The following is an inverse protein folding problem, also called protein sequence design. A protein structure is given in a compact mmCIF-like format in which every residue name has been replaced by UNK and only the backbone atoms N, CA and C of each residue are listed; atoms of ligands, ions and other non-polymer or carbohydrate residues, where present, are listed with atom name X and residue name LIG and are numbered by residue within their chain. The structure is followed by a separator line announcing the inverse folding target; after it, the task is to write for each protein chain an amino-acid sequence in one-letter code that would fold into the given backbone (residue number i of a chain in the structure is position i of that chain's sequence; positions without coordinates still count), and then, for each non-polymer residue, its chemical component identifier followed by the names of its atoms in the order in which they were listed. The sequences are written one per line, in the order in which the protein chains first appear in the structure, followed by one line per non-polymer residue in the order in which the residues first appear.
data_IF_044435538813
#
_entry.id   IF_044435538813
#
_cell.length_a   1.000
_cell.length_b   1.000
_cell.length_c   1.000
_cell.angle_alpha   90.00
_cell.angle_beta   90.00
_cell.angle_gamma   90.00
#
_symmetry.space_group_name_H-M   'P 1'
#
loop_
_entity.id
_entity.type
_entity.pdbx_description
1 polymer ?
#
# COMPACT_ATOMS: atom_id res chain seq x y z
N UNK A 1 -28.32 5.63 -6.07
CA UNK A 1 -27.61 5.08 -4.83
C UNK A 1 -27.28 3.54 -4.76
N UNK A 2 -27.64 2.81 -5.54
CA UNK A 2 -27.05 1.30 -5.34
C UNK A 2 -25.40 1.25 -6.00
N UNK A 3 -25.26 2.09 -6.18
CA UNK A 3 -23.86 1.54 -7.36
C UNK A 3 -22.73 2.53 -7.25
N UNK A 4 -22.24 2.85 -5.66
CA UNK A 4 -20.88 3.28 -5.12
C UNK A 4 -19.98 2.32 -5.15
N UNK A 5 -19.04 2.96 -5.23
CA UNK A 5 -17.75 1.95 -4.95
C UNK A 5 -16.65 2.57 -4.34
N UNK A 6 -16.22 1.69 -3.13
CA UNK A 6 -14.76 2.15 -2.90
C UNK A 6 -13.80 1.00 -3.48
N UNK A 7 -12.70 2.35 -3.77
CA UNK A 7 -11.70 1.53 -4.56
C UNK A 7 -10.34 1.63 -3.54
N UNK A 8 -9.72 1.04 -3.18
CA UNK A 8 -8.74 0.89 -2.28
C UNK A 8 -7.50 0.39 -2.96
N UNK A 9 -6.39 1.30 -2.63
CA UNK A 9 -5.10 0.75 -4.01
C UNK A 9 -3.92 0.69 -2.91
N UNK A 10 -3.07 -0.08 -2.89
CA UNK A 10 -1.95 -0.36 -2.98
C UNK A 10 -0.89 0.60 -3.42
N UNK A 11 0.32 0.87 -2.98
CA UNK A 11 1.23 1.75 -3.82
C UNK A 11 2.19 1.60 -4.11
N UNK A 12 3.29 0.01 -3.58
CA UNK A 12 4.43 0.21 -3.87
C UNK A 12 4.14 -1.48 -5.21
N UNK A 13 4.61 -0.93 -6.46
CA UNK A 13 4.52 -1.96 -7.00
C UNK A 13 2.85 -1.89 -7.81
N UNK A 14 1.84 -0.94 -7.25
CA UNK A 14 0.56 -0.76 -7.61
C UNK A 14 0.22 0.66 -8.26
N UNK A 15 1.00 1.32 -7.89
CA UNK A 15 0.39 2.81 -7.85
C UNK A 15 1.81 3.64 -8.67
N UNK A 16 3.41 3.16 -8.28
CA UNK A 16 3.91 3.88 -8.13
C UNK A 16 5.30 2.49 -8.13
N UNK A 17 6.68 2.54 -8.51
CA UNK A 17 7.62 2.57 -8.31
C UNK A 17 8.61 3.08 -7.39
N UNK A 18 8.46 2.90 -6.15
CA UNK A 18 9.30 3.92 -5.24
C UNK A 18 10.96 4.01 -5.60
N UNK A 19 11.95 2.90 -6.53
CA UNK A 19 12.85 2.92 -6.92
C UNK A 19 13.73 2.34 -5.79
N UNK A 20 15.02 3.09 -5.48
CA UNK A 20 15.74 2.10 -4.26
C UNK A 20 16.06 2.89 -2.99
N UNK A 21 15.83 3.88 -2.89
CA UNK A 21 15.85 5.14 -1.67
C UNK A 21 15.13 4.98 -0.58
N UNK A 22 13.56 4.31 -0.27
CA UNK A 22 13.01 3.85 0.55
C UNK A 22 14.02 2.32 1.16
N UNK A 23 13.97 1.78 0.48
CA UNK A 23 14.88 0.38 1.26
C UNK A 23 16.36 1.02 1.76
N UNK A 24 16.82 1.59 0.97
CA UNK A 24 18.17 1.86 1.42
C UNK A 24 18.65 2.44 2.69
N UNK A 25 17.07 4.04 3.12
CA UNK A 25 16.77 4.54 4.09
C UNK A 25 16.26 3.61 5.01
N UNK A 26 15.62 2.68 5.10
CA UNK A 26 14.83 1.95 5.92
C UNK A 26 16.11 1.15 6.66
N UNK A 27 17.06 0.33 5.65
CA UNK A 27 18.14 -0.39 6.47
C UNK A 27 18.99 0.65 6.69
N UNK A 28 19.37 1.57 6.50
CA UNK A 28 19.86 2.53 6.99
C UNK A 28 20.02 3.11 8.51
N UNK A 29 18.70 3.16 8.56
CA UNK A 29 17.73 3.47 9.78
C UNK A 29 17.93 2.06 11.04
N UNK A 30 17.87 1.25 10.43
CA UNK A 30 17.34 -0.06 11.31
C UNK A 30 19.59 -0.16 11.72
N UNK A 31 20.38 0.14 10.59
CA UNK A 31 21.89 0.16 11.23
C UNK A 31 22.01 0.85 12.23
N UNK A 32 21.65 2.06 12.27
CA UNK A 32 22.14 2.95 12.95
C UNK A 32 21.26 3.05 14.26
N UNK A 33 20.11 2.19 14.61
CA UNK A 33 19.77 2.19 15.69
C UNK A 33 20.25 0.53 16.38
N UNK A 34 20.91 -0.10 15.95
CA UNK A 34 21.55 -1.18 15.68
C UNK A 34 22.95 -1.33 15.47
N UNK A 35 24.32 -0.76 15.77
CA UNK A 35 25.19 -0.63 15.60
C UNK A 35 25.92 -1.69 15.49
N UNK A 36 26.70 -2.61 14.68
CA UNK A 36 27.05 -3.92 14.51
C UNK A 36 25.95 -4.94 14.64
N UNK A 37 24.86 -5.15 14.57
CA UNK A 37 23.96 -6.35 15.01
C UNK A 37 23.55 -6.24 13.30
N UNK A 38 24.04 -8.04 12.93
CA UNK A 38 23.81 -8.44 11.40
C UNK A 38 22.69 -8.46 11.43
N UNK A 39 21.67 -7.91 10.27
CA UNK A 39 19.89 -8.33 10.00
C UNK A 39 19.78 -9.30 8.65
N UNK A 40 19.11 -10.20 8.80
CA UNK A 40 18.91 -11.05 7.89
C UNK A 40 18.00 -10.45 6.80
N UNK A 41 17.94 -11.46 5.77
CA UNK A 41 17.19 -10.99 4.71
C UNK A 41 15.65 -11.20 5.06
N UNK A 42 14.99 -9.94 4.65
CA UNK A 42 13.33 -9.76 4.78
C UNK A 42 13.02 -9.63 3.83
N UNK A 43 11.99 -10.47 3.26
CA UNK A 43 10.80 -9.71 1.85
C UNK A 43 10.61 -8.56 2.84
N UNK A 44 10.25 -7.29 1.98
CA UNK A 44 9.12 -6.12 2.11
C UNK A 44 7.83 -6.15 1.44
N UNK A 45 7.81 -6.68 0.82
CA UNK A 45 6.61 -6.53 -0.23
C UNK A 45 5.17 -7.12 0.15
N UNK A 46 4.45 -6.55 0.45
CA UNK A 46 2.97 -6.71 1.05
C UNK A 46 2.85 -6.65 2.65
N UNK A 47 3.62 -6.22 3.03
CA UNK A 47 4.09 -6.12 4.56
C UNK A 47 3.98 -4.86 5.26
N UNK A 48 3.37 -4.66 6.54
CA UNK A 48 3.55 -3.33 7.20
C UNK A 48 5.04 -2.63 7.22
N UNK A 49 5.62 -1.79 7.34
CA UNK A 49 6.63 -1.10 7.60
C UNK A 49 7.12 -1.43 9.44
N UNK A 50 6.05 -1.84 10.38
CA UNK A 50 6.15 -2.35 11.63
C UNK A 50 6.37 -3.50 11.65
N UNK A 51 5.59 -4.20 11.17
CA UNK A 51 6.16 -6.54 10.60
C UNK A 51 7.51 -6.18 9.89
N UNK A 52 7.78 -5.00 9.13
CA UNK A 52 9.25 -5.42 8.60
C UNK A 52 10.37 -5.53 9.73
N UNK A 53 10.36 -4.45 10.64
CA UNK A 53 11.19 -3.58 12.22
C UNK A 53 11.30 -5.26 12.73
N UNK A 54 9.63 -5.98 13.13
CA UNK A 54 9.47 -7.21 14.15
C UNK A 54 10.24 -8.21 13.32
N UNK A 55 10.29 -8.67 11.98
CA UNK A 55 10.71 -9.68 11.53
C UNK A 55 11.91 -9.75 11.56
N UNK A 56 12.91 -8.42 11.21
CA UNK A 56 14.57 -7.90 11.48
C UNK A 56 14.92 -8.25 13.15
N UNK A 57 14.13 -7.38 13.53
CA UNK A 57 14.72 -7.95 15.25
C UNK A 57 14.46 -9.22 15.65
N UNK A 58 13.01 -10.15 15.15
CA UNK A 58 12.96 -11.36 15.74
C UNK A 58 14.32 -12.55 14.66
N UNK A 59 14.54 -12.15 13.58
CA UNK A 59 15.57 -12.67 12.81
C UNK A 59 17.06 -12.45 13.42
N UNK A 60 17.62 -11.14 13.91
CA UNK A 60 18.56 -11.02 14.38
C UNK A 60 18.27 -11.47 15.89
N UNK A 61 17.59 -12.03 16.43
CA UNK A 61 17.78 -12.53 17.66
C UNK A 61 17.64 -11.28 19.04
N UNK A 62 17.25 -10.14 18.68
CA UNK A 62 17.18 -8.96 19.73
C UNK A 62 15.35 -8.39 19.83
N UNK A 63 14.57 -9.31 19.24
CA UNK A 63 13.08 -8.83 19.77
C UNK A 63 13.08 -8.78 21.45
N UNK A 64 12.36 -7.91 22.03
CA UNK A 64 11.57 -8.36 23.33
C UNK A 64 10.14 -7.82 23.28
N UNK A 65 9.67 -8.68 23.99
CA UNK A 65 7.97 -8.20 24.47
C UNK A 65 7.57 -7.23 25.39
N UNK A 66 8.49 -6.92 26.40
CA UNK A 66 8.58 -5.58 26.89
C UNK A 66 8.62 -4.43 26.55
N UNK A 67 7.88 -3.98 25.12
CA UNK A 67 7.49 -3.02 25.00
C UNK A 67 8.62 -2.06 24.42
N UNK A 68 9.82 -2.45 25.04
CA UNK A 68 11.10 -1.74 24.16
C UNK A 68 11.02 -1.71 22.95
N UNK A 69 10.98 -2.72 22.23
CA UNK A 69 10.87 -3.41 20.84
C UNK A 69 9.77 -2.10 20.13
N UNK A 70 8.94 -1.73 20.93
CA UNK A 70 7.68 -0.89 19.78
C UNK A 70 8.48 1.13 19.83
N UNK A 71 9.40 1.16 21.10
CA UNK A 71 10.11 2.44 20.98
C UNK A 71 11.15 2.50 19.86
N UNK A 72 11.66 0.66 19.83
CA UNK A 72 12.84 1.07 18.25
C UNK A 72 12.27 1.12 17.16
N UNK A 73 10.84 0.57 16.95
CA UNK A 73 10.32 0.80 15.73
C UNK A 73 10.05 1.94 15.40
N UNK A 74 9.19 2.92 16.58
CA UNK A 74 8.92 4.03 16.43
C UNK A 74 10.47 5.18 16.05
N UNK A 75 11.14 4.56 16.59
CA UNK A 75 12.95 5.39 16.47
C UNK A 75 13.03 5.10 14.45
N UNK A 76 13.00 3.46 14.57
CA UNK A 76 13.71 3.18 12.99
C UNK A 76 12.29 4.37 12.25
N UNK A 77 11.32 4.24 12.12
CA UNK A 77 10.40 5.18 11.12
C UNK A 77 10.73 6.25 11.72
N UNK A 78 11.12 6.98 12.29
CA UNK A 78 10.96 8.49 12.36
C UNK A 78 12.66 8.60 11.40
N UNK A 79 13.62 7.71 11.91
CA UNK A 79 15.12 8.02 11.42
C UNK A 79 15.44 7.50 9.98
N UNK A 80 14.24 6.76 9.47
CA UNK A 80 14.01 6.56 7.89
C UNK A 80 13.15 7.40 6.78
N UNK A 81 11.61 7.95 7.71
CA UNK A 81 11.32 8.77 6.97
C UNK A 81 12.39 10.42 7.39
N UNK A 82 12.88 10.79 8.10
CA UNK A 82 13.99 11.61 8.03
C UNK A 82 14.91 11.77 7.00
N UNK A 83 15.59 10.40 6.68
CA UNK A 83 16.39 10.13 5.39
C UNK A 83 16.12 10.37 4.31
N UNK A 84 14.87 9.83 4.42
CA UNK A 84 13.47 9.79 2.89
C UNK A 84 13.52 11.94 2.61
N UNK A 85 13.19 12.40 3.53
CA UNK A 85 13.00 13.88 3.67
C UNK A 85 14.08 14.41 2.83
N UNK A 86 15.44 14.10 3.37
CA UNK A 86 16.64 15.05 3.20
C UNK A 86 17.07 14.52 1.51
N UNK A 87 16.51 13.51 0.79
CA UNK A 87 17.35 12.49 0.13
C UNK A 87 16.25 12.89 -1.19
N UNK A 88 15.08 12.49 -1.03
CA UNK A 88 13.90 13.14 -1.90
C UNK A 88 14.06 13.60 -3.01
N UNK A 89 13.90 14.71 -2.89
CA UNK A 89 14.60 15.96 -3.95
C UNK A 89 15.54 15.63 -4.79
N UNK A 90 16.91 14.99 -4.47
CA UNK A 90 17.94 14.74 -5.38
C UNK A 90 17.72 13.27 -6.25
N UNK A 91 16.54 12.50 -5.72
CA UNK A 91 16.96 11.02 -5.79
C UNK A 91 15.21 11.17 -6.27
N UNK A 92 14.57 12.06 -6.92
CA UNK A 92 13.26 11.91 -7.25
C UNK A 92 12.67 11.06 -8.99
N UNK A 93 13.54 10.90 -9.46
CA UNK A 93 14.28 10.26 -10.70
C UNK A 93 14.15 9.06 -10.34
N UNK A 94 14.03 8.20 -9.19
CA UNK A 94 13.89 7.09 -9.05
C UNK A 94 12.38 6.78 -8.75
N UNK A 95 11.51 7.27 -8.56
CA UNK A 95 10.34 7.44 -7.95
C UNK A 95 9.52 7.36 -9.48
N UNK A 96 8.72 6.40 -9.94
CA UNK A 96 8.06 6.58 -11.41
C UNK A 96 6.57 5.99 -11.15
N UNK A 97 5.32 7.15 -11.46
CA UNK A 97 3.76 6.53 -11.52
C UNK A 97 4.18 5.26 -12.45
N UNK A 98 3.67 4.16 -12.31
CA UNK A 98 3.83 2.64 -12.87
C UNK A 98 2.29 3.13 -14.26
N UNK A 99 2.13 2.59 -15.35
CA UNK A 99 1.70 2.34 -16.77
C UNK A 99 0.45 2.89 -16.51
N UNK A 100 -0.51 3.25 -17.00
CA UNK A 100 -1.98 3.67 -16.78
C UNK A 100 -2.24 4.12 -15.77
N UNK A 101 -1.56 4.30 -14.52
CA UNK A 101 -2.42 4.68 -13.70
C UNK A 101 -2.83 6.13 -13.28
N UNK A 102 -2.31 7.53 -13.59
CA UNK A 102 -2.88 8.35 -14.14
C UNK A 102 -4.21 8.59 -15.02
N UNK A 103 -4.29 7.59 -15.61
CA UNK A 103 -5.61 7.79 -16.68
C UNK A 103 -6.51 6.83 -16.25
N UNK A 104 -6.39 5.91 -15.38
CA UNK A 104 -7.66 4.62 -14.45
C UNK A 104 -7.39 6.18 -13.41
N UNK A 105 -6.69 6.53 -12.68
CA UNK A 105 -7.36 7.62 -11.54
C UNK A 105 -8.05 8.52 -11.87
N UNK A 106 -7.64 9.12 -12.85
CA UNK A 106 -8.54 10.32 -13.57
C UNK A 106 -9.96 9.98 -13.91
N UNK A 107 -10.07 9.11 -14.95
CA UNK A 107 -11.12 8.17 -15.08
C UNK A 107 -11.88 7.96 -13.78
N UNK A 108 -11.73 7.37 -12.67
CA UNK A 108 -12.54 7.07 -11.49
C UNK A 108 -12.90 8.26 -11.07
N UNK A 109 -11.93 9.18 -11.08
CA UNK A 109 -11.96 10.60 -10.09
C UNK A 109 -13.28 10.88 -11.13
N UNK A 110 -14.12 11.08 -12.27
CA UNK A 110 -14.65 11.45 -12.78
C UNK A 110 -16.33 10.87 -12.80
N UNK A 111 -16.21 10.02 -11.76
CA UNK A 111 -17.21 9.02 -11.64
C UNK A 111 -17.81 9.32 -10.40
N UNK A 112 -19.02 10.14 -10.09
CA UNK A 112 -19.42 10.86 -8.62
C UNK A 112 -19.93 9.28 -7.60
N UNK A 113 -19.87 8.43 -8.03
CA UNK A 113 -20.38 7.25 -7.36
C UNK A 113 -19.50 6.57 -6.99
N UNK A 114 -17.66 7.18 -7.30
CA UNK A 114 -16.68 6.25 -6.90
C UNK A 114 -15.93 6.54 -5.58
N UNK A 115 -15.96 6.12 -4.50
CA UNK A 115 -14.48 6.64 -3.45
C UNK A 115 -13.44 6.04 -3.95
N UNK A 116 -12.20 6.68 -3.51
CA UNK A 116 -10.68 6.42 -4.11
C UNK A 116 -10.05 6.66 -2.31
N UNK A 117 -9.35 5.59 -2.08
CA UNK A 117 -8.44 5.89 -0.84
C UNK A 117 -7.28 4.71 -1.50
N UNK A 118 -6.60 5.03 -0.22
CA UNK A 118 -5.57 3.96 -0.15
C UNK A 118 -5.36 2.45 1.12
N UNK A 119 -4.92 1.67 0.66
CA UNK A 119 -4.95 1.06 1.56
C UNK A 119 -3.30 -0.20 1.31
N UNK A 120 -2.08 0.42 2.37
CA UNK A 120 -1.04 0.25 1.94
C UNK A 120 -0.39 -0.32 3.50
N UNK A 121 0.85 -0.97 3.45
CA UNK A 121 1.52 -1.29 4.66
C UNK A 121 2.72 -0.31 4.92
N UNK A 122 2.52 0.78 4.37
CA UNK A 122 3.60 2.35 4.49
C UNK A 122 3.22 2.65 5.05
N UNK A 123 4.14 3.29 6.47
CA UNK A 123 3.19 4.37 7.46
C UNK A 123 2.89 5.45 6.65
N UNK A 124 1.87 6.29 6.71
CA UNK A 124 0.88 7.41 6.40
C UNK A 124 1.56 8.31 5.61
N UNK A 125 2.81 8.86 6.78
CA UNK A 125 4.00 9.79 6.14
C UNK A 125 4.45 9.47 5.00
N UNK A 126 5.04 8.19 5.06
CA UNK A 126 5.40 7.68 3.74
C UNK A 126 5.25 7.41 2.88
N UNK A 127 3.81 7.02 2.82
CA UNK A 127 2.52 6.73 1.65
C UNK A 127 2.29 8.66 1.23
N UNK A 128 2.23 9.34 1.59
CA UNK A 128 2.00 10.60 1.32
C UNK A 128 3.42 11.21 0.37
N UNK A 129 4.96 10.91 0.99
CA UNK A 129 5.65 11.17 0.30
C UNK A 129 5.85 10.79 -1.01
N UNK A 130 5.98 9.56 -0.96
CA UNK A 130 5.63 8.64 -2.15
C UNK A 130 5.15 8.94 -3.37
N UNK A 131 3.90 9.65 -2.64
CA UNK A 131 2.61 10.03 -4.02
C UNK A 131 3.38 11.52 -3.92
N UNK A 132 3.92 12.18 -3.70
CA UNK A 132 3.95 13.42 -3.70
C UNK A 132 5.05 13.48 -4.32
N UNK A 133 5.81 12.70 -4.86
CA UNK A 133 7.12 12.37 -5.52
C UNK A 133 6.55 12.13 -7.14
N UNK A 134 5.49 11.68 -7.28
CA UNK A 134 4.69 11.42 -8.65
C UNK A 134 3.76 12.29 -9.04
N UNK A 135 3.82 13.15 -8.51
CA UNK A 135 2.39 14.55 -8.23
C UNK A 135 1.34 13.66 -8.28
N UNK A 136 0.99 12.82 -7.34
CA UNK A 136 -0.32 12.15 -6.68
C UNK A 136 -0.37 13.17 -5.17
N UNK A 137 -1.65 12.58 -4.56
CA UNK A 137 -2.12 13.55 -3.50
C UNK A 137 -3.05 12.48 -2.64
N UNK A 138 -2.91 12.64 -1.24
CA UNK A 138 -4.08 12.28 0.05
C UNK A 138 -4.22 13.24 0.22
N UNK A 139 -5.85 13.26 1.12
CA UNK A 139 -6.56 14.33 1.77
C UNK A 139 -7.31 15.07 0.39
N UNK A 140 -7.90 16.11 1.12
CA UNK A 140 -9.08 16.85 1.21
C UNK A 140 -8.82 17.22 -0.48
N UNK A 141 -7.40 17.82 -0.91
CA UNK A 141 -7.55 17.98 -2.13
C UNK A 141 -6.51 16.95 -3.30
N UNK A 142 -6.57 16.03 -2.77
CA UNK A 142 -5.39 14.99 -3.48
C UNK A 142 -6.81 13.76 -4.28
N UNK A 143 -5.98 13.00 -4.92
CA UNK A 143 -6.49 12.28 -5.56
C UNK A 143 -7.46 11.22 -4.58
N UNK A 144 -6.60 10.73 -3.49
CA UNK A 144 -7.10 9.66 -2.89
C UNK A 144 -7.45 10.55 -1.33
N UNK A 145 -8.89 10.41 -0.77
CA UNK A 145 -9.53 10.93 -0.06
C UNK A 145 -9.22 10.69 1.23
N UNK A 146 -8.78 9.39 1.79
CA UNK A 146 -8.11 8.55 2.91
C UNK A 146 -7.92 7.45 2.64
N UNK A 147 -7.16 6.34 3.53
CA UNK A 147 -6.61 5.16 3.71
C UNK A 147 -6.53 4.05 4.90
N UNK A 148 -6.03 3.32 4.94
CA UNK A 148 -5.78 2.62 6.02
C UNK A 148 -4.34 2.00 5.98
N UNK A 149 -3.04 2.68 6.48
CA UNK A 149 -1.65 2.34 6.58
C UNK A 149 -1.01 1.47 7.67
N UNK A 150 0.65 1.22 7.53
CA UNK A 150 0.89 0.80 8.29
C UNK A 150 1.63 1.27 10.15
N UNK A 151 0.17 2.89 10.09
CA UNK A 151 0.61 3.03 11.24
C UNK A 151 -0.06 2.40 12.26
N UNK A 152 -1.69 1.72 11.64
CA UNK A 152 -2.82 1.49 11.92
C UNK A 152 -2.70 -0.03 12.55
N UNK A 153 -2.17 -0.68 12.06
CA UNK A 153 -2.14 -2.04 12.38
C UNK A 153 -0.20 -2.70 11.99
N UNK A 154 -0.13 -3.44 12.42
CA UNK A 154 1.30 -4.13 12.52
C UNK A 154 0.98 -5.13 11.23
N UNK A 155 -0.39 -5.91 11.79
CA UNK A 155 -1.04 -7.14 10.58
C UNK A 155 -1.27 -6.38 9.58
N UNK A 156 -0.85 -6.95 8.27
CA UNK A 156 -1.78 -6.05 7.24
C UNK A 156 -2.98 -6.39 6.64
N UNK A 157 -3.30 -7.91 7.19
CA UNK A 157 -4.60 -8.21 7.69
C UNK A 157 -6.06 -7.23 8.12
N UNK A 158 -5.43 -6.59 9.30
CA UNK A 158 -6.65 -5.63 10.02
C UNK A 158 -7.12 -4.67 9.03
N UNK A 159 -5.67 -4.05 8.26
CA UNK A 159 -5.81 -2.64 7.77
C UNK A 159 -7.43 -2.60 7.08
N UNK A 160 -7.82 -3.58 6.14
CA UNK A 160 -8.98 -3.51 5.40
C UNK A 160 -10.43 -2.95 5.90
N UNK A 161 -10.40 -3.73 6.88
CA UNK A 161 -11.55 -3.12 7.82
C UNK A 161 -11.42 -1.54 8.43
N UNK A 162 -10.47 -1.41 8.73
CA UNK A 162 -10.04 0.33 9.10
C UNK A 162 -10.24 1.13 7.63
N UNK A 163 -10.13 0.29 6.73
CA UNK A 163 -10.26 1.12 5.64
C UNK A 163 -12.09 1.55 4.93
N UNK A 164 -12.91 0.38 5.03
CA UNK A 164 -13.83 0.40 4.97
C UNK A 164 -14.69 0.78 6.11
N UNK A 165 -14.05 0.82 7.33
CA UNK A 165 -14.49 1.92 8.68
C UNK A 165 -14.32 3.44 8.42
N UNK A 166 -13.55 3.98 7.80
CA UNK A 166 -13.31 5.24 7.48
C UNK A 166 -14.05 5.52 6.68
N UNK A 167 -14.37 4.86 5.64
CA UNK A 167 -15.21 5.03 4.16
C UNK A 167 -16.32 5.49 4.55
N UNK A 168 -17.02 4.60 5.66
CA UNK A 168 -18.24 5.11 6.14
C UNK A 168 -18.52 6.23 6.95
N UNK A 169 -17.46 6.35 7.77
CA UNK A 169 -17.48 7.60 8.35
C UNK A 169 -17.58 8.73 7.91
N UNK A 170 -16.29 8.94 6.98
CA UNK A 170 -16.33 9.76 5.48
C UNK A 170 -17.76 10.13 4.82
N UNK A 171 -18.17 8.99 4.39
CA UNK A 171 -19.48 9.40 3.26
C UNK A 171 -20.74 9.16 3.77
N UNK A 172 -20.85 8.53 5.23
CA UNK A 172 -21.68 8.19 5.64
C UNK A 172 -22.66 6.90 4.32
N UNK A 173 -21.79 6.19 4.47
CA UNK A 173 -22.23 4.91 3.23
C UNK A 173 -21.59 3.82 4.06
N UNK A 174 -22.67 2.91 3.58
CA UNK A 174 -22.13 1.19 4.19
C UNK A 174 -21.86 0.66 2.49
N UNK A 175 -20.28 0.64 2.84
CA UNK A 175 -19.78 -0.20 1.17
C UNK A 175 -19.72 -1.63 1.76
N UNK A 176 -20.59 -2.74 0.83
CA UNK A 176 -20.93 -4.32 1.19
C UNK A 176 -20.05 -4.62 -0.14
N UNK A 177 -19.68 -5.68 -0.10
CA UNK A 177 -19.10 -6.87 -0.54
C UNK A 177 -18.39 -5.96 -2.26
N UNK A 178 -19.25 -6.44 -3.02
CA UNK A 178 -18.37 -6.13 -4.16
C UNK A 178 -18.25 -4.76 -4.81
N UNK A 179 -19.09 -3.99 -3.87
CA UNK A 179 -18.96 -2.03 -3.88
C UNK A 179 -17.51 -1.86 -3.40
N UNK A 180 -16.98 -2.79 -2.46
CA UNK A 180 -15.40 -2.75 -2.24
C UNK A 180 -14.81 -3.43 -3.03
N UNK A 181 -13.17 -2.83 -4.11
CA UNK A 181 -12.10 -2.74 -4.83
C UNK A 181 -11.02 -2.77 -4.38
N UNK A 182 -10.35 -3.97 -3.79
CA UNK A 182 -8.96 -3.96 -3.53
C UNK A 182 -7.84 -4.30 -4.55
N UNK A 183 -7.05 -3.14 -5.23
CA UNK A 183 -6.05 -3.11 -5.89
C UNK A 183 -4.38 -3.53 -5.85
N UNK A 184 -3.83 -3.97 -6.17
CA UNK A 184 -2.66 -4.83 -5.42
C UNK A 184 -1.56 -5.82 -6.03
N UNK A 185 -0.14 -5.33 -6.39
CA UNK A 185 0.74 -6.51 -7.10
C UNK A 185 0.85 -7.64 -6.04
N UNK A 186 0.33 -7.99 -5.20
CA UNK A 186 0.84 -9.13 -4.31
C UNK A 186 0.13 -10.16 -3.52
N UNK A 187 0.62 -11.08 -3.65
CA UNK A 187 -0.78 -12.05 -2.71
C UNK A 187 -1.48 -11.68 -1.60
N UNK A 188 -0.85 -10.55 -1.01
CA UNK A 188 -0.83 -10.50 0.38
C UNK A 188 -2.75 -9.02 -0.03
N UNK A 189 -2.62 -8.49 -1.22
CA UNK A 189 -3.72 -7.52 -1.72
C UNK A 189 -4.68 -8.50 -2.04
N UNK A 190 -4.68 -9.92 -2.94
CA UNK A 190 -5.58 -10.63 -3.08
C UNK A 190 -6.14 -11.03 -1.83
N UNK A 191 -5.52 -12.01 -0.77
CA UNK A 191 -5.96 -12.59 0.75
C UNK A 191 -6.60 -11.55 1.39
N UNK A 192 -6.24 -10.54 0.87
CA UNK A 192 -6.76 -9.64 2.10
C UNK A 192 -8.33 -8.97 1.48
N UNK A 193 -8.77 -8.79 0.07
CA UNK A 193 -9.42 -8.45 -0.59
C UNK A 193 -10.80 -10.25 -0.14
N UNK A 194 -10.30 -11.19 -0.33
CA UNK A 194 -10.69 -12.45 0.19
C UNK A 194 -11.43 -12.35 1.38
N UNK A 195 -10.38 -12.07 2.41
CA UNK A 195 -10.96 -12.42 4.05
C UNK A 195 -11.94 -11.31 4.07
N UNK A 196 -12.60 -10.23 3.22
CA UNK A 196 -13.74 -9.82 3.47
C UNK A 196 -14.75 -10.17 2.63
N UNK A 197 -14.33 -11.17 1.48
CA UNK A 197 -15.59 -11.84 0.55
C UNK A 197 -15.88 -10.26 -0.60
N UNK A 198 -14.68 -9.50 -0.52
CA UNK A 198 -14.94 -8.15 -1.27
C UNK A 198 -14.39 -8.32 -3.35
N UNK A 199 -14.34 -7.60 -3.85
CA UNK A 199 -13.54 -7.67 -4.82
C UNK A 199 -12.10 -7.22 -4.82
N UNK A 200 -11.35 -8.09 -5.50
CA UNK A 200 -9.73 -8.29 -5.83
C UNK A 200 -9.36 -7.91 -7.44
N UNK A 201 -8.44 -7.18 -7.15
CA UNK A 201 -7.70 -6.73 -8.75
C UNK A 201 -6.27 -7.09 -8.26
N UNK A 202 -5.99 -7.90 -8.92
CA UNK A 202 -3.95 -8.24 -9.54
C UNK A 202 -3.12 -7.50 -10.13
N UNK A 203 -2.44 -7.13 -10.06
CA UNK A 203 -1.64 -5.97 -10.98
C UNK A 203 -0.20 -7.08 -11.17
N UNK A 204 0.35 -7.13 -12.52
CA UNK A 204 1.90 -8.34 -12.42
C UNK A 204 2.56 -7.25 -12.24
N UNK A 205 2.33 -5.91 -11.98
CA UNK A 205 3.80 -4.80 -11.92
C UNK A 205 4.40 -4.62 -10.58
N UNK A 206 4.16 -6.36 -9.65
CA UNK A 206 5.12 -5.89 -8.38
C UNK A 206 6.52 -6.99 -8.71
N UNK A 207 7.44 -6.36 -7.99
CA UNK A 207 8.67 -7.35 -7.93
C UNK A 207 8.98 -8.52 -7.40
N UNK A 208 7.84 -8.95 -6.46
CA UNK A 208 8.22 -10.42 -5.19
C UNK A 208 7.33 -11.63 -5.84
N UNK A 209 6.06 -10.92 -6.53
CA UNK A 209 5.03 -11.93 -6.75
C UNK A 209 5.37 -12.42 -8.39
N UNK A 210 5.23 -13.79 -8.26
CA UNK A 210 5.51 -14.01 -10.03
C UNK A 210 4.32 -14.35 -10.16
N UNK A 211 3.52 -14.19 -11.26
CA UNK A 211 1.87 -14.02 -12.13
C UNK A 211 1.76 -15.06 -12.02
N UNK A 212 2.46 -16.77 -11.71
CA UNK A 212 1.46 -18.10 -11.16
C UNK A 212 1.20 -17.78 -9.72
N UNK A 213 2.03 -16.99 -8.79
CA UNK A 213 1.26 -16.91 -7.34
C UNK A 213 0.46 -15.85 -7.00
N UNK A 214 0.13 -14.72 -7.95
CA UNK A 214 -0.99 -14.11 -7.96
C UNK A 214 -1.93 -14.44 -8.69
N UNK A 215 -1.55 -15.08 -9.33
CA UNK A 215 -3.04 -16.19 -10.18
C UNK A 215 -3.84 -17.33 -9.15
N UNK A 216 -2.78 -18.06 -8.59
CA UNK A 216 -2.81 -19.13 -7.23
C UNK A 216 -3.54 -18.54 -6.18
N UNK A 217 -3.68 -17.04 -5.54
CA UNK A 217 -4.48 -16.31 -5.08
C UNK A 217 -5.61 -15.96 -5.58
N UNK A 218 -6.01 -16.46 -6.70
CA UNK A 218 -7.49 -16.67 -7.11
C UNK A 218 -7.81 -15.37 -7.18
N UNK A 219 -7.52 -14.16 -7.75
CA UNK A 219 -8.59 -12.65 -7.75
C UNK A 219 -9.57 -12.73 -8.84
N UNK A 220 -10.41 -11.92 -8.67
CA UNK A 220 -11.76 -11.70 -9.79
C UNK A 220 -11.34 -11.02 -10.76
N UNK A 221 -9.77 -10.25 -10.64
CA UNK A 221 -9.47 -10.15 -12.11
C UNK A 221 -7.93 -9.92 -11.77
N UNK A 222 -7.16 -10.19 -13.27
CA UNK A 222 -5.89 -10.31 -13.30
C UNK A 222 -5.82 -9.12 -14.15
N UNK A 223 -4.23 -8.07 -13.85
CA UNK A 223 -3.78 -7.34 -15.72
C UNK A 223 -2.42 -7.45 -15.48
N UNK A 224 -1.61 -7.19 -16.16
CA UNK A 224 -0.27 -7.13 -16.54
C UNK A 224 -0.07 -6.21 -15.71
N UNK A 225 -0.39 -4.54 -15.94
CA UNK A 225 -0.38 -3.64 -15.71
C UNK A 225 -1.31 -2.49 -15.23
N UNK A 226 -1.77 -1.83 -15.55
CA UNK A 226 -2.92 -0.79 -15.22
C UNK A 226 -3.12 -0.19 -16.69
N UNK A 227 -2.46 -0.08 -17.86
CA UNK A 227 -2.04 0.45 -19.14
C UNK A 227 -3.55 0.17 -19.56
N UNK A 228 -4.37 -0.83 -20.04
CA UNK A 228 -5.75 -1.61 -20.32
C UNK A 228 -6.48 -0.32 -19.27
N UNK A 229 -6.23 0.46 -18.99
CA UNK A 229 -7.13 1.47 -18.11
C UNK A 229 -8.79 1.27 -18.18
N UNK A 230 -9.37 1.36 -19.77
CA UNK A 230 -10.70 0.88 -19.81
C UNK A 230 -11.35 -0.35 -19.27
N UNK A 231 -10.43 -1.07 -19.65
CA UNK A 231 -10.75 -2.73 -18.94
C UNK A 231 -10.90 -2.73 -17.68
N UNK A 232 -9.95 -2.04 -17.13
CA UNK A 232 -9.34 -1.69 -15.67
C UNK A 232 -10.63 -1.42 -14.97
N UNK A 233 -10.82 -0.06 -15.42
CA UNK A 233 -12.41 0.57 -15.01
C UNK A 233 -13.56 -0.10 -14.99
N UNK A 234 -13.78 -1.06 -16.36
CA UNK A 234 -15.04 -1.99 -16.52
C UNK A 234 -14.86 -2.30 -15.05
N UNK A 235 -13.95 -3.21 -15.28
CA UNK A 235 -13.89 -4.61 -13.90
C UNK A 235 -14.32 -3.94 -12.66
N UNK A 236 -13.68 -2.26 -12.17
CA UNK A 236 -14.22 -1.74 -11.24
C UNK A 236 -15.41 -1.42 -11.21
N UNK A 237 -16.29 -1.03 -11.84
CA UNK A 237 -17.75 -0.49 -12.08
C UNK A 237 -18.97 -1.88 -12.50
N UNK A 238 -18.55 -3.15 -12.98
CA UNK A 238 -19.12 -3.81 -13.32
C UNK A 238 -20.48 -4.51 -12.15
N UNK A 239 -21.21 -4.72 -12.08
CA UNK A 239 -22.32 -5.01 -11.73
C UNK A 239 -22.52 -6.49 -11.89
N UNK A 240 -22.26 -7.02 -10.30
CA UNK A 240 -22.59 -8.62 -10.62
C UNK A 240 -23.64 -8.81 -10.41
#
# INVERSE_FOLDING_TARGET
MKNKRLVLFDIDGTLLNGGRLWRECFEASVAECFPGVIFPRVSFSGKTDRLICMELMKGAGIWTDDGVAQTWIDDILKNYLGRVRSLISQRSGEVTLLPGVRKLVDSLRSHADVCLGLLTGNVEEGAQIKLQAVGMGLGSSGEFAFGAFGNDHWNRYELPAIAVRRALEKFSFEFQAKQIVIIGDTVHDVNCGKSLGVRTIAVGTGHSAQRTELLGANPDYFFSDLSAHEQVLASILCEM
#
